data_IF_968320568333
#
_entry.id   IF_968320568333
#
_cell.length_a   1.000
_cell.length_b   1.000
_cell.length_c   1.000
_cell.angle_alpha   90.00
_cell.angle_beta   90.00
_cell.angle_gamma   90.00
#
_symmetry.space_group_name_H-M   'P 1'
#
loop_
_entity.id
_entity.type
_entity.pdbx_description
1 polymer ?
#
# COMPACT_ATOMS: atom_id res chain seq x y z
N UNK A 1 -28.90 12.47 -89.81
CA UNK A 1 -29.28 12.70 -88.51
C UNK A 1 -28.83 13.94 -88.31
N UNK A 2 -30.11 14.95 -88.05
CA UNK A 2 -30.16 16.28 -87.29
C UNK A 2 -29.27 16.74 -86.26
N UNK A 3 -28.49 17.45 -86.11
CA UNK A 3 -27.88 18.32 -85.21
C UNK A 3 -28.21 17.84 -83.56
N UNK A 4 -29.86 17.84 -83.60
CA UNK A 4 -30.74 17.82 -82.41
C UNK A 4 -29.91 16.67 -82.06
N UNK A 5 -30.18 15.39 -82.61
CA UNK A 5 -29.71 13.83 -82.32
C UNK A 5 -28.24 13.43 -81.53
N UNK A 6 -27.33 14.70 -82.27
CA UNK A 6 -25.87 14.06 -82.04
C UNK A 6 -25.77 14.69 -80.37
N UNK A 7 -26.42 16.44 -80.36
CA UNK A 7 -26.34 16.82 -79.16
C UNK A 7 -27.11 15.59 -77.67
N UNK A 8 -27.97 15.35 -77.90
CA UNK A 8 -29.20 14.29 -77.25
C UNK A 8 -28.21 12.76 -76.91
N UNK A 9 -27.37 12.40 -77.92
CA UNK A 9 -26.68 11.32 -77.79
C UNK A 9 -25.33 11.77 -77.21
N UNK A 10 -24.67 12.56 -77.21
CA UNK A 10 -23.56 13.37 -76.36
C UNK A 10 -23.92 13.33 -74.76
N UNK A 11 -25.41 14.49 -74.27
CA UNK A 11 -25.61 13.96 -73.04
C UNK A 11 -25.74 13.22 -72.33
N UNK A 12 -26.52 12.15 -73.19
CA UNK A 12 -26.79 10.72 -72.43
C UNK A 12 -25.21 9.69 -72.20
N UNK A 13 -24.56 10.02 -73.52
CA UNK A 13 -23.23 9.43 -73.31
C UNK A 13 -22.27 9.73 -72.02
N UNK A 14 -22.13 11.31 -72.10
CA UNK A 14 -22.03 12.04 -70.35
C UNK A 14 -22.54 12.04 -69.67
N UNK A 15 -23.84 11.57 -69.20
CA UNK A 15 -25.04 11.05 -68.09
C UNK A 15 -24.35 9.55 -67.85
N UNK A 16 -23.93 8.95 -68.33
CA UNK A 16 -23.66 7.34 -68.22
C UNK A 16 -22.51 6.98 -68.33
N UNK A 17 -21.68 7.67 -68.86
CA UNK A 17 -20.27 7.49 -68.04
C UNK A 17 -20.53 8.49 -66.40
N UNK A 18 -20.91 9.55 -66.83
CA UNK A 18 -20.66 9.66 -65.03
C UNK A 18 -21.62 8.54 -63.79
N UNK A 19 -22.68 7.47 -64.40
CA UNK A 19 -23.34 6.93 -63.87
C UNK A 19 -22.48 5.67 -63.78
N UNK A 20 -21.08 5.39 -64.10
CA UNK A 20 -20.63 4.19 -64.51
C UNK A 20 -19.09 4.11 -63.53
N UNK A 21 -18.84 5.70 -63.24
CA UNK A 21 -17.53 5.68 -62.55
C UNK A 21 -18.25 5.71 -60.86
N UNK A 22 -19.69 6.41 -60.73
CA UNK A 22 -19.46 6.27 -59.72
C UNK A 22 -19.72 4.62 -58.39
N UNK A 23 -19.68 3.02 -59.40
CA UNK A 23 -19.66 1.87 -58.91
C UNK A 23 -18.62 0.97 -58.67
N UNK A 24 -17.86 2.17 -58.19
CA UNK A 24 -16.74 1.43 -57.93
C UNK A 24 -15.48 2.18 -56.86
N UNK A 25 -16.40 3.33 -55.96
CA UNK A 25 -15.31 3.74 -55.02
C UNK A 25 -15.45 3.03 -53.59
N UNK A 26 -13.91 2.60 -53.75
CA UNK A 26 -13.93 1.82 -52.60
C UNK A 26 -14.24 2.34 -51.62
N UNK A 27 -15.44 1.12 -50.61
CA UNK A 27 -16.54 1.36 -49.65
C UNK A 27 -15.45 2.73 -48.31
N UNK A 28 -15.55 4.04 -48.36
CA UNK A 28 -14.81 4.69 -47.25
C UNK A 28 -14.99 3.62 -46.21
N UNK A 29 -13.79 3.29 -45.47
CA UNK A 29 -13.11 2.92 -44.16
C UNK A 29 -14.32 3.53 -43.04
N UNK A 30 -15.00 2.95 -42.64
CA UNK A 30 -15.98 3.12 -41.33
C UNK A 30 -15.35 3.32 -40.05
N UNK A 31 -15.88 3.96 -38.93
CA UNK A 31 -15.49 4.17 -37.58
C UNK A 31 -15.30 2.69 -36.85
N UNK A 32 -16.54 1.80 -37.21
CA UNK A 32 -16.27 0.53 -36.85
C UNK A 32 -15.27 -0.40 -37.28
N UNK A 33 -14.50 0.05 -38.52
CA UNK A 33 -13.77 -1.27 -38.95
C UNK A 33 -12.18 -0.70 -38.74
N UNK A 34 -12.35 0.02 -37.88
CA UNK A 34 -10.59 0.87 -37.34
C UNK A 34 -9.85 -0.18 -36.04
N UNK A 35 -9.01 -0.34 -36.20
CA UNK A 35 -8.49 -0.71 -35.11
C UNK A 35 -7.44 0.32 -33.59
N UNK A 36 -7.84 -0.08 -32.60
CA UNK A 36 -6.58 0.68 -31.95
C UNK A 36 -5.12 0.82 -32.30
N UNK A 37 -4.31 2.01 -32.77
CA UNK A 37 -3.29 2.22 -32.81
C UNK A 37 -2.45 1.47 -31.92
N UNK A 38 -1.20 1.07 -32.51
CA UNK A 38 -0.07 0.51 -31.28
C UNK A 38 0.63 1.82 -31.25
N UNK A 39 1.28 2.47 -29.58
CA UNK A 39 1.69 3.04 -29.56
C UNK A 39 3.20 3.06 -29.00
N UNK A 40 3.71 3.27 -29.84
CA UNK A 40 5.50 3.12 -29.80
C UNK A 40 6.46 3.90 -28.32
N UNK A 41 6.41 5.68 -29.20
CA UNK A 41 7.69 6.43 -28.55
C UNK A 41 6.74 7.73 -27.99
N UNK A 42 6.81 8.28 -26.78
CA UNK A 42 7.38 7.78 -25.60
C UNK A 42 6.95 6.82 -25.00
N UNK A 43 7.80 5.75 -24.55
CA UNK A 43 7.43 4.68 -23.54
C UNK A 43 7.01 4.48 -22.36
N UNK A 44 6.26 3.78 -22.09
CA UNK A 44 5.69 4.32 -20.64
C UNK A 44 6.86 4.38 -19.29
N UNK A 45 6.62 5.59 -19.00
CA UNK A 45 7.31 6.12 -17.63
C UNK A 45 8.63 6.88 -18.18
N UNK A 46 8.89 6.93 -19.88
CA UNK A 46 10.20 7.64 -20.52
C UNK A 46 10.26 9.26 -19.87
N UNK A 47 11.54 9.71 -19.55
CA UNK A 47 12.07 11.03 -19.48
C UNK A 47 12.23 11.33 -20.76
N UNK A 48 11.99 12.15 -21.34
CA UNK A 48 12.19 12.72 -22.79
C UNK A 48 12.77 14.30 -22.59
N UNK A 49 14.30 14.51 -22.83
CA UNK A 49 14.99 15.53 -23.19
C UNK A 49 14.26 16.28 -24.26
N UNK A 50 13.27 16.75 -24.19
CA UNK A 50 12.94 17.59 -25.51
C UNK A 50 11.15 18.11 -25.02
N UNK A 51 11.14 19.20 -24.98
CA UNK A 51 10.08 20.15 -24.47
C UNK A 51 8.60 20.39 -26.08
N UNK A 52 8.94 19.31 -26.63
CA UNK A 52 8.21 19.03 -28.12
C UNK A 52 8.35 17.76 -28.71
N UNK A 53 8.38 16.83 -27.62
CA UNK A 53 8.84 15.05 -28.07
C UNK A 53 7.67 15.09 -29.28
N UNK A 54 8.37 13.93 -30.26
CA UNK A 54 7.42 13.27 -30.60
C UNK A 54 6.80 12.14 -30.69
N UNK A 55 5.82 12.18 -30.28
CA UNK A 55 4.53 10.86 -30.09
C UNK A 55 4.76 10.05 -31.33
N UNK A 56 5.03 8.61 -31.37
CA UNK A 56 4.95 7.74 -31.97
C UNK A 56 3.92 6.85 -32.42
N UNK A 57 3.46 6.20 -33.19
CA UNK A 57 2.32 4.91 -33.30
C UNK A 57 2.82 4.07 -34.24
N UNK A 58 2.02 2.75 -34.73
CA UNK A 58 1.98 2.05 -35.89
C UNK A 58 0.52 1.58 -35.85
N UNK A 59 0.18 1.49 -37.42
CA UNK A 59 -1.65 1.63 -37.52
C UNK A 59 -1.20 -0.03 -37.97
N UNK A 60 -2.22 -1.03 -37.10
CA UNK A 60 -1.91 -2.77 -37.45
C UNK A 60 -2.62 -2.41 -38.80
N UNK A 61 -1.91 -3.32 -39.95
CA UNK A 61 -3.02 -3.88 -41.05
C UNK A 61 -4.23 -5.12 -40.70
N UNK A 62 -5.22 -4.69 -40.81
CA UNK A 62 -6.25 -5.57 -40.81
C UNK A 62 -6.82 -5.78 -42.16
N UNK A 63 -7.15 -7.53 -42.22
CA UNK A 63 -7.74 -7.84 -43.52
C UNK A 63 -9.06 -8.12 -43.61
N UNK A 64 -9.82 -7.26 -43.75
CA UNK A 64 -11.35 -8.19 -43.82
C UNK A 64 -11.74 -8.75 -44.81
N UNK A 65 -11.93 -10.01 -44.34
CA UNK A 65 -12.50 -11.33 -45.10
C UNK A 65 -13.91 -10.80 -45.63
N UNK A 66 -14.37 -10.96 -47.02
CA UNK A 66 -15.99 -10.70 -46.83
C UNK A 66 -16.25 -12.03 -46.61
N UNK A 67 -17.73 -11.45 -46.19
CA UNK A 67 -18.65 -12.54 -45.26
C UNK A 67 -19.59 -13.32 -46.65
N UNK A 68 -18.65 -13.40 -47.37
CA UNK A 68 -19.31 -15.20 -48.28
C UNK A 68 -18.01 -15.96 -48.84
N UNK A 69 -17.79 -17.17 -48.12
CA UNK A 69 -17.62 -18.45 -48.83
C UNK A 69 -17.62 -19.44 -47.02
N UNK A 70 -18.86 -19.54 -46.46
CA UNK A 70 -19.45 -20.74 -45.73
C UNK A 70 -20.67 -21.07 -46.66
N UNK A 71 -20.77 -21.89 -48.30
CA UNK A 71 -21.47 -22.55 -48.69
C UNK A 71 -20.71 -23.30 -49.51
N UNK A 72 -21.20 -25.01 -48.77
CA UNK A 72 -20.24 -25.77 -49.16
C UNK A 72 -19.67 -26.72 -48.69
N UNK A 73 -20.14 -26.98 -46.91
CA UNK A 73 -18.81 -27.85 -46.03
C UNK A 73 -20.04 -28.57 -45.46
N UNK A 74 -20.78 -30.01 -45.46
CA UNK A 74 -21.65 -30.50 -44.93
C UNK A 74 -21.57 -30.78 -43.41
N UNK A 75 -22.47 -29.95 -42.55
CA UNK A 75 -22.37 -30.17 -41.15
C UNK A 75 -23.00 -31.14 -41.00
N UNK A 76 -22.61 -32.02 -40.08
CA UNK A 76 -23.23 -33.37 -39.59
C UNK A 76 -24.32 -32.93 -38.30
N UNK A 77 -25.45 -33.13 -38.56
CA UNK A 77 -26.78 -32.99 -37.57
C UNK A 77 -26.26 -33.36 -36.68
N UNK A 78 -26.66 -32.40 -35.24
CA UNK A 78 -26.72 -32.99 -34.31
C UNK A 78 -27.44 -33.91 -33.72
N UNK A 79 -27.49 -35.44 -33.14
CA UNK A 79 -28.02 -36.14 -32.45
C UNK A 79 -28.12 -36.17 -31.06
N UNK A 80 -29.69 -36.37 -30.57
CA UNK A 80 -29.80 -36.04 -29.19
C UNK A 80 -29.19 -37.32 -28.07
N UNK A 81 -28.50 -36.62 -27.24
CA UNK A 81 -28.04 -37.53 -26.11
C UNK A 81 -27.10 -36.50 -25.50
N UNK A 82 -26.86 -35.73 -24.39
CA UNK A 82 -26.42 -35.60 -23.41
C UNK A 82 -25.80 -36.28 -22.62
N UNK A 83 -24.61 -36.17 -22.02
CA UNK A 83 -24.90 -35.99 -20.20
C UNK A 83 -24.15 -34.61 -19.82
N UNK A 84 -24.81 -34.48 -18.27
CA UNK A 84 -24.28 -33.90 -17.40
C UNK A 84 -22.59 -33.07 -17.40
N UNK A 85 -22.09 -32.31 -16.40
CA UNK A 85 -21.43 -32.17 -15.71
C UNK A 85 -20.97 -32.68 -14.83
N UNK A 86 -19.56 -33.61 -14.89
CA UNK A 86 -19.16 -34.07 -13.49
C UNK A 86 -18.09 -33.14 -13.30
N UNK A 87 -18.07 -33.15 -12.08
CA UNK A 87 -17.46 -31.93 -11.18
C UNK A 87 -15.77 -32.57 -11.01
N UNK A 88 -14.78 -31.67 -10.34
CA UNK A 88 -13.08 -32.12 -10.11
C UNK A 88 -13.19 -33.24 -9.16
N UNK A 89 -12.56 -34.56 -9.87
CA UNK A 89 -12.21 -35.59 -8.82
C UNK A 89 -11.01 -34.80 -8.01
N UNK A 90 -11.12 -34.85 -7.11
CA UNK A 90 -9.29 -35.65 -6.25
C UNK A 90 -8.42 -36.36 -6.91
N UNK A 91 -7.42 -36.42 -7.10
CA UNK A 91 -6.53 -37.03 -7.09
C UNK A 91 -5.23 -37.25 -5.75
N UNK A 92 -5.03 -38.31 -5.41
CA UNK A 92 -4.39 -38.66 -3.94
C UNK A 92 -2.65 -38.22 -4.08
N UNK A 93 -2.10 -37.73 -2.50
CA UNK A 93 -0.78 -37.19 -2.81
C UNK A 93 0.19 -38.47 -2.84
N UNK A 94 1.43 -38.05 -3.15
CA UNK A 94 2.62 -38.42 -2.92
C UNK A 94 3.41 -37.97 -1.59
N UNK A 95 4.32 -38.90 -1.06
CA UNK A 95 4.40 -38.19 0.07
C UNK A 95 5.74 -37.56 0.38
N UNK A 96 6.08 -36.36 0.33
CA UNK A 96 7.90 -36.06 0.51
C UNK A 96 7.61 -34.54 1.33
N UNK A 97 7.55 -34.86 2.71
CA UNK A 97 7.93 -33.61 3.51
C UNK A 97 9.24 -33.02 3.67
N UNK A 98 9.52 -31.40 3.51
CA UNK A 98 10.94 -31.02 3.86
C UNK A 98 10.52 -29.93 5.60
N UNK A 99 11.01 -30.39 6.05
CA UNK A 99 10.43 -29.72 7.75
C UNK A 99 11.40 -28.83 7.41
N UNK A 100 11.63 -27.75 8.69
CA UNK A 100 11.83 -26.35 8.58
C UNK A 100 13.15 -26.10 8.12
N UNK A 101 13.61 -25.18 7.42
CA UNK A 101 15.36 -24.57 7.56
C UNK A 101 15.40 -23.56 7.53
N UNK A 102 16.76 -22.40 8.07
CA UNK A 102 16.44 -21.64 8.73
C UNK A 102 16.75 -20.49 8.12
N UNK A 103 16.31 -19.10 8.99
CA UNK A 103 16.57 -18.06 8.55
C UNK A 103 18.34 -17.70 8.52
N UNK A 104 19.07 -17.47 7.32
CA UNK A 104 19.91 -16.82 7.29
C UNK A 104 19.79 -15.92 6.28
N UNK A 105 20.13 -14.12 6.50
CA UNK A 105 20.34 -13.20 5.95
C UNK A 105 21.58 -13.00 5.34
N UNK A 106 21.41 -13.01 3.81
CA UNK A 106 22.57 -12.17 3.48
C UNK A 106 22.17 -10.75 2.71
N UNK A 107 22.67 -9.48 3.02
CA UNK A 107 23.06 -8.19 2.49
C UNK A 107 22.91 -8.03 1.30
N UNK A 108 22.03 -6.71 1.46
CA UNK A 108 22.08 -5.41 0.48
C UNK A 108 22.90 -5.69 -0.90
N UNK A 109 22.31 -6.33 -2.34
CA UNK A 109 23.04 -5.83 -3.68
C UNK A 109 21.64 -5.81 -4.24
N UNK A 110 22.32 -4.30 -5.48
CA UNK A 110 21.41 -3.64 -6.13
C UNK A 110 20.24 -4.50 -6.89
N UNK A 111 18.99 -3.74 -7.04
CA UNK A 111 18.22 -4.59 -8.02
C UNK A 111 18.65 -4.28 -9.73
N UNK A 112 19.20 -5.69 -9.98
CA UNK A 112 19.35 -5.06 -11.65
C UNK A 112 17.99 -5.71 -12.39
N UNK A 113 17.61 -4.28 -13.06
CA UNK A 113 16.80 -4.25 -14.04
C UNK A 113 15.86 -5.96 -14.48
N UNK A 114 14.68 -6.23 -14.20
CA UNK A 114 14.15 -7.73 -14.17
C UNK A 114 12.95 -6.76 -15.36
N UNK A 115 13.23 -6.60 -16.49
CA UNK A 115 12.15 -6.29 -17.54
C UNK A 115 11.15 -7.27 -17.35
N UNK A 116 9.86 -7.57 -17.01
CA UNK A 116 8.49 -8.20 -17.15
C UNK A 116 8.61 -8.37 -18.81
N UNK A 117 8.73 -9.87 -19.21
CA UNK A 117 8.39 -10.14 -20.25
C UNK A 117 7.13 -9.95 -20.08
N UNK A 118 5.84 -9.85 -21.02
CA UNK A 118 4.82 -10.36 -20.49
C UNK A 118 4.72 -11.26 -21.35
N UNK A 119 4.35 -12.69 -20.20
CA UNK A 119 3.89 -13.81 -21.15
C UNK A 119 2.35 -13.39 -22.02
N UNK A 120 2.80 -12.94 -23.28
CA UNK A 120 1.82 -12.98 -24.37
C UNK A 120 1.21 -14.68 -24.06
N UNK A 121 0.14 -14.92 -23.74
CA UNK A 121 -0.57 -16.13 -24.08
C UNK A 121 -2.08 -15.16 -25.35
N UNK A 122 -1.44 -15.33 -26.28
CA UNK A 122 -2.06 -15.49 -27.46
C UNK A 122 -2.30 -16.88 -28.38
N UNK A 123 -3.18 -17.41 -28.66
CA UNK A 123 -3.41 -18.80 -29.14
C UNK A 123 -2.51 -18.62 -30.69
N UNK A 124 -1.88 -19.54 -30.46
CA UNK A 124 -1.12 -19.39 -31.85
C UNK A 124 -1.89 -20.24 -33.01
N UNK A 125 -2.73 -19.55 -33.91
CA UNK A 125 -3.20 -19.79 -35.36
C UNK A 125 -2.08 -20.03 -36.04
N UNK A 126 -1.99 -21.59 -36.64
CA UNK A 126 -0.92 -21.53 -37.68
C UNK A 126 -1.26 -21.22 -38.62
N UNK A 127 -0.24 -20.61 -39.59
CA UNK A 127 -0.04 -20.04 -40.95
C UNK A 127 -0.61 -20.89 -41.94
N UNK A 128 -2.36 -20.92 -41.94
CA UNK A 128 -2.47 -21.84 -43.28
C UNK A 128 -2.25 -21.95 -44.45
N UNK A 129 -2.04 -22.69 -45.56
CA UNK A 129 -0.93 -22.44 -46.76
C UNK A 129 -1.55 -21.63 -47.82
N UNK A 130 -1.00 -20.80 -48.44
CA UNK A 130 -0.99 -19.80 -49.09
C UNK A 130 -1.40 -20.76 -50.50
N UNK A 131 -2.80 -20.71 -51.05
CA UNK A 131 -3.49 -20.68 -52.26
C UNK A 131 -3.28 -19.35 -52.82
N UNK A 132 -3.05 -18.92 -53.74
CA UNK A 132 -2.92 -17.88 -54.68
C UNK A 132 -4.09 -18.02 -55.52
N UNK A 133 -5.21 -17.13 -54.71
CA UNK A 133 -6.13 -16.65 -55.66
C UNK A 133 -6.29 -14.97 -54.86
N UNK A 134 -6.60 -14.40 -56.19
CA UNK A 134 -6.25 -12.68 -55.68
C UNK A 134 -7.87 -12.19 -54.96
N UNK A 135 -8.04 -12.83 -53.92
CA UNK A 135 -9.46 -11.62 -53.14
C UNK A 135 -8.47 -10.47 -52.45
N UNK A 136 -8.38 -9.53 -53.29
CA UNK A 136 -8.46 -8.46 -52.77
C UNK A 136 -9.05 -7.92 -51.20
N UNK A 137 -8.40 -8.44 -49.74
CA UNK A 137 -9.11 -7.76 -48.68
C UNK A 137 -9.19 -6.45 -48.86
N UNK A 138 -10.46 -6.19 -47.91
CA UNK A 138 -10.37 -4.46 -48.11
C UNK A 138 -9.83 -4.22 -46.88
N UNK A 139 -8.56 -3.59 -47.02
CA UNK A 139 -7.71 -2.98 -45.90
C UNK A 139 -8.40 -1.76 -45.21
N UNK A 140 -8.24 -1.22 -44.20
CA UNK A 140 -9.30 -0.51 -43.62
C UNK A 140 -7.72 0.28 -43.19
N UNK A 141 -7.63 1.53 -44.40
CA UNK A 141 -6.76 2.43 -43.99
C UNK A 141 -7.35 3.67 -43.01
N UNK A 142 -6.35 4.29 -41.99
CA UNK A 142 -7.34 5.41 -41.63
C UNK A 142 -7.04 6.44 -42.45
N UNK A 143 -8.38 7.50 -41.98
CA UNK A 143 -7.50 9.04 -43.05
C UNK A 143 -6.38 10.22 -42.18
N UNK A 144 -6.66 9.63 -40.55
CA UNK A 144 -5.98 10.60 -39.99
C UNK A 144 -6.01 9.95 -38.74
N UNK A 145 -5.68 10.78 -37.39
CA UNK A 145 -5.21 10.33 -36.33
C UNK A 145 -5.74 11.57 -35.12
N UNK A 146 -6.62 11.40 -34.07
CA UNK A 146 -6.83 11.74 -33.22
C UNK A 146 -5.80 11.97 -32.26
N UNK A 147 -5.15 13.09 -31.42
CA UNK A 147 -3.96 12.52 -30.30
C UNK A 147 -4.51 13.34 -29.00
N UNK A 148 -4.61 12.34 -27.92
CA UNK A 148 -4.74 12.85 -26.70
C UNK A 148 -3.35 13.15 -25.43
N UNK A 149 -3.44 14.82 -25.56
CA UNK A 149 -2.31 15.06 -24.81
C UNK A 149 -2.90 15.51 -23.37
N UNK A 150 -2.24 15.48 -22.05
CA UNK A 150 -3.16 16.31 -21.03
C UNK A 150 -1.54 16.27 -20.13
N UNK A 151 -1.72 17.19 -19.29
CA UNK A 151 -0.51 17.70 -18.17
C UNK A 151 -0.89 16.60 -16.93
N UNK A 152 -0.27 15.78 -16.29
CA UNK A 152 0.08 15.30 -14.82
C UNK A 152 -0.24 16.35 -13.77
N UNK A 153 0.09 15.68 -12.59
CA UNK A 153 -0.90 14.88 -12.17
C UNK A 153 -2.68 14.41 -12.33
N UNK A 154 -3.04 15.77 -12.66
CA UNK A 154 -4.22 15.86 -13.13
C UNK A 154 -5.17 15.40 -13.64
N UNK A 155 -4.60 15.50 -14.61
CA UNK A 155 -4.98 15.19 -16.30
C UNK A 155 -6.54 16.01 -16.96
N UNK A 156 -6.62 17.30 -16.44
CA UNK A 156 -8.24 17.76 -16.83
C UNK A 156 -7.68 18.59 -18.35
N UNK A 157 -6.86 18.86 -18.55
CA UNK A 157 -6.78 19.64 -19.69
C UNK A 157 -6.62 18.88 -21.48
N UNK A 158 -6.53 19.71 -22.38
CA UNK A 158 -6.28 18.31 -23.39
C UNK A 158 -5.35 19.70 -24.23
N UNK A 159 -4.36 19.17 -24.74
CA UNK A 159 -2.87 19.58 -25.35
C UNK A 159 -2.60 18.74 -27.24
N UNK A 160 -3.18 17.73 -27.18
CA UNK A 160 -3.22 16.99 -28.63
C UNK A 160 -4.32 17.67 -29.49
N UNK A 161 -4.01 16.83 -30.32
CA UNK A 161 -4.49 17.56 -31.79
C UNK A 161 -4.24 16.87 -32.74
N UNK A 162 -4.83 16.73 -34.28
CA UNK A 162 -4.79 15.84 -35.60
C UNK A 162 -4.11 16.24 -35.99
N UNK A 163 -3.20 14.89 -36.78
CA UNK A 163 -2.54 14.60 -37.56
C UNK A 163 -2.85 13.23 -39.00
N UNK A 164 -2.88 13.69 -40.00
CA UNK A 164 -2.93 12.44 -41.15
C UNK A 164 -1.31 11.95 -41.19
N UNK A 165 -0.65 11.32 -40.43
CA UNK A 165 0.45 10.71 -40.00
C UNK A 165 1.07 9.79 -38.89
N UNK A 166 1.49 9.20 -38.40
CA UNK A 166 1.64 8.19 -37.51
C UNK A 166 2.80 8.82 -36.46
N UNK A 167 3.18 10.16 -36.35
CA UNK A 167 3.57 10.80 -35.87
C UNK A 167 3.24 11.98 -35.14
N UNK A 168 3.22 12.91 -34.57
CA UNK A 168 2.49 14.45 -33.91
C UNK A 168 3.80 14.56 -32.68
N UNK A 169 3.75 16.14 -32.95
CA UNK A 169 4.24 16.45 -31.55
C UNK A 169 3.48 17.74 -31.17
N UNK A 170 3.19 18.64 -30.11
CA UNK A 170 3.24 19.56 -29.43
C UNK A 170 3.81 21.09 -29.99
N UNK A 171 3.04 21.99 -31.19
CA UNK A 171 3.11 22.67 -31.13
C UNK A 171 3.95 23.98 -30.29
N UNK A 172 2.86 24.08 -29.74
CA UNK A 172 3.51 24.67 -28.10
C UNK A 172 4.47 23.63 -27.12
N UNK A 173 5.84 24.35 -27.00
CA UNK A 173 6.47 23.90 -26.06
C UNK A 173 5.67 23.74 -24.44
N UNK A 174 5.91 21.96 -24.07
CA UNK A 174 5.30 21.57 -23.21
C UNK A 174 6.25 22.26 -21.83
N UNK A 175 6.11 22.09 -20.28
CA UNK A 175 6.30 22.30 -19.49
C UNK A 175 7.88 21.35 -18.99
N UNK A 176 8.76 21.70 -18.69
CA UNK A 176 10.11 21.21 -18.06
C UNK A 176 9.45 20.60 -16.79
N UNK A 177 10.48 19.31 -16.41
CA UNK A 177 10.13 18.75 -15.26
C UNK A 177 8.81 18.09 -15.12
N UNK A 178 8.13 17.91 -16.11
CA UNK A 178 6.17 17.60 -15.76
C UNK A 178 6.26 16.05 -16.54
N UNK A 179 5.12 15.86 -15.91
CA UNK A 179 4.55 14.24 -16.12
C UNK A 179 3.76 15.10 -17.07
N UNK A 180 2.88 14.00 -18.35
CA UNK A 180 1.99 13.65 -19.40
C UNK A 180 1.77 12.28 -19.68
N UNK A 181 0.34 11.90 -19.81
CA UNK A 181 -0.60 11.44 -20.30
C UNK A 181 -0.54 11.69 -22.57
N UNK A 182 -0.71 10.31 -22.46
CA UNK A 182 -0.79 10.84 -24.33
C UNK A 182 -1.49 9.62 -24.75
N UNK A 183 -2.01 9.32 -25.93
CA UNK A 183 -2.70 8.22 -26.53
C UNK A 183 -3.43 8.46 -27.91
N UNK A 184 -3.94 7.88 -28.93
CA UNK A 184 -4.32 7.99 -30.07
C UNK A 184 -5.55 7.24 -30.43
N UNK A 185 -6.57 7.63 -31.23
CA UNK A 185 -7.42 7.11 -32.17
C UNK A 185 -7.18 7.16 -33.43
N UNK A 186 -7.34 6.39 -34.04
CA UNK A 186 -7.22 6.55 -35.77
C UNK A 186 -8.58 6.63 -36.10
N UNK A 187 -8.85 7.81 -37.10
CA UNK A 187 -10.18 8.52 -37.67
C UNK A 187 -10.47 8.33 -39.57
N UNK A 188 -11.34 7.54 -39.20
CA UNK A 188 -12.28 7.82 -40.90
C UNK A 188 -13.77 7.94 -41.27
N UNK A 189 -13.66 8.61 -42.36
CA UNK A 189 -15.34 9.01 -42.54
C UNK A 189 -15.65 10.30 -41.29
N UNK A 190 -15.00 10.89 -40.92
CA UNK A 190 -15.55 11.95 -39.65
C UNK A 190 -15.52 11.15 -38.21
N UNK A 191 -15.52 9.60 -37.76
CA UNK A 191 -15.22 9.06 -36.76
C UNK A 191 -14.66 8.33 -36.59
N UNK A 192 -13.91 9.09 -35.11
CA UNK A 192 -12.91 7.68 -34.06
C UNK A 192 -13.37 6.56 -33.98
N UNK A 193 -12.51 5.66 -34.23
CA UNK A 193 -12.03 4.42 -33.87
C UNK A 193 -11.43 3.91 -32.24
N UNK A 194 -11.43 2.63 -32.23
CA UNK A 194 -10.67 2.57 -30.65
C UNK A 194 -9.38 3.19 -30.31
N UNK A 195 -9.79 3.96 -29.01
CA UNK A 195 -8.54 4.87 -28.42
C UNK A 195 -7.51 3.47 -28.42
N UNK A 196 -6.17 3.95 -28.22
CA UNK A 196 -5.00 3.15 -27.93
C UNK A 196 -4.84 2.45 -26.34
N UNK A 197 -5.55 3.64 -25.53
CA UNK A 197 -5.31 3.61 -23.92
C UNK A 197 -4.13 5.02 -23.73
N UNK A 198 -3.83 5.21 -22.73
CA UNK A 198 -2.48 5.94 -22.16
C UNK A 198 -1.29 5.56 -21.94
N UNK A 199 -0.36 6.39 -22.55
CA UNK A 199 1.08 6.09 -22.38
C UNK A 199 1.06 7.48 -21.29
N UNK A 200 2.36 7.13 -20.07
CA UNK A 200 2.85 8.38 -19.43
C UNK A 200 4.15 8.27 -19.93
N UNK A 201 4.57 9.67 -19.33
CA UNK A 201 6.41 10.06 -19.92
C UNK A 201 6.38 11.11 -19.82
N UNK A 202 7.71 11.75 -19.17
CA UNK A 202 7.71 13.56 -18.26
C UNK A 202 8.79 13.74 -19.39
N UNK A 203 8.67 15.12 -19.43
CA UNK A 203 9.53 16.14 -19.81
C UNK A 203 10.78 16.46 -18.86
N UNK A 204 11.97 16.26 -19.54
CA UNK A 204 13.06 16.67 -18.57
C UNK A 204 13.57 17.95 -18.79
N UNK A 205 14.57 18.43 -17.82
CA UNK A 205 15.74 17.69 -17.46
C UNK A 205 15.41 16.67 -16.53
N UNK A 206 16.31 15.57 -16.12
CA UNK A 206 16.58 14.70 -15.11
C UNK A 206 17.82 15.46 -14.01
N UNK A 207 17.25 15.82 -12.62
CA UNK A 207 18.59 16.34 -11.72
C UNK A 207 20.22 15.57 -11.77
N UNK A 208 20.72 16.75 -11.53
CA UNK A 208 21.94 15.67 -11.53
C UNK A 208 22.12 14.89 -10.11
N UNK A 209 22.75 13.91 -9.91
CA UNK A 209 22.84 13.16 -8.29
C UNK A 209 24.11 14.13 -7.74
N UNK A 210 23.61 14.85 -7.35
CA UNK A 210 24.36 15.83 -6.22
C UNK A 210 23.45 16.18 -4.55
N UNK A 211 24.04 16.24 -3.70
CA UNK A 211 23.00 16.71 -2.45
C UNK A 211 22.41 17.85 -2.77
N UNK A 212 23.41 18.78 -3.44
CA UNK A 212 22.49 20.71 -3.71
C UNK A 212 21.43 20.32 -4.87
N UNK A 213 21.40 19.22 -5.62
CA UNK A 213 20.17 18.70 -6.75
C UNK A 213 18.93 18.52 -6.26
N UNK A 214 19.30 17.98 -5.19
CA UNK A 214 17.91 17.39 -4.84
C UNK A 214 17.32 17.98 -3.58
N UNK A 215 15.94 18.56 -3.94
CA UNK A 215 15.23 19.38 -2.91
C UNK A 215 14.31 18.30 -2.19
N UNK A 216 13.62 19.37 -0.92
CA UNK A 216 13.12 18.76 0.04
C UNK A 216 12.03 18.60 -0.83
N UNK A 217 10.60 17.39 -1.28
CA UNK A 217 9.25 17.01 -1.17
C UNK A 217 8.46 17.82 -0.30
N UNK A 218 7.44 18.12 -0.70
CA UNK A 218 6.27 18.67 0.01
C UNK A 218 5.15 17.86 -0.13
N UNK A 219 4.26 17.29 0.80
CA UNK A 219 3.45 16.02 1.37
C UNK A 219 2.13 16.94 1.23
N UNK A 220 1.53 16.14 -0.02
CA UNK A 220 -0.17 16.75 -0.03
C UNK A 220 -0.56 16.14 1.70
N UNK A 221 -1.77 16.92 1.90
CA UNK A 221 -2.69 17.16 2.94
C UNK A 221 -2.81 15.71 2.98
N UNK A 222 -2.92 14.71 3.64
CA UNK A 222 -3.96 13.40 3.40
C UNK A 222 -5.31 13.90 4.77
N UNK A 223 -6.24 13.47 5.09
CA UNK A 223 -7.07 13.55 5.84
C UNK A 223 -6.44 12.63 7.05
N UNK A 224 -6.52 13.10 8.21
CA UNK A 224 -6.01 11.95 9.37
C UNK A 224 -6.76 10.42 9.28
N UNK A 225 -7.83 10.54 8.69
CA UNK A 225 -8.03 9.16 8.77
C UNK A 225 -8.99 8.74 7.49
N UNK A 226 -8.32 7.44 6.73
CA UNK A 226 -8.67 7.42 5.21
C UNK A 226 -9.28 5.96 5.56
N UNK A 227 -10.24 5.63 4.59
CA UNK A 227 -11.13 4.99 4.36
C UNK A 227 -10.09 3.96 3.61
N UNK A 228 -9.41 3.53 3.28
CA UNK A 228 -8.62 2.62 2.68
C UNK A 228 -7.20 2.07 3.55
N UNK A 229 -7.12 0.93 3.06
CA UNK A 229 -6.10 -0.23 3.34
C UNK A 229 -4.82 -0.18 2.41
N UNK A 230 -5.13 0.83 1.40
CA UNK A 230 -4.16 1.12 0.06
C UNK A 230 -4.29 2.61 -0.08
N UNK A 231 -4.22 3.33 0.56
CA UNK A 231 -4.01 4.91 0.76
C UNK A 231 -3.06 5.47 -0.36
N UNK A 232 -3.55 6.38 -1.64
CA UNK A 232 -2.44 6.99 -2.09
C UNK A 232 -2.03 7.97 -1.61
N UNK A 233 -0.63 8.13 -1.63
CA UNK A 233 0.08 8.99 -1.20
C UNK A 233 0.64 10.13 -1.86
N UNK A 234 0.69 11.27 -1.80
CA UNK A 234 1.46 12.38 -3.19
C UNK A 234 1.56 12.92 -2.36
N UNK A 235 2.52 13.91 -3.37
CA UNK A 235 3.28 15.08 -2.96
C UNK A 235 3.71 16.17 -4.20
N UNK A 236 4.21 17.17 -3.80
CA UNK A 236 4.44 18.38 -4.87
C UNK A 236 6.51 17.85 -4.57
N UNK A 237 7.19 18.36 -5.95
CA UNK A 237 8.72 18.42 -6.10
C UNK A 237 9.19 19.67 -6.16
N UNK A 238 9.67 20.74 -5.46
CA UNK A 238 9.90 22.23 -5.99
C UNK A 238 10.98 22.36 -7.12
N UNK A 239 11.51 20.94 -7.52
CA UNK A 239 12.56 21.24 -8.61
C UNK A 239 12.11 21.37 -9.72
N UNK A 240 12.92 22.17 -10.33
CA UNK A 240 13.25 22.50 -12.33
C UNK A 240 13.44 21.14 -12.65
N UNK A 241 13.92 20.40 -12.28
CA UNK A 241 14.89 18.93 -12.74
C UNK A 241 14.15 17.80 -12.24
N UNK A 242 13.79 16.63 -12.48
CA UNK A 242 13.18 15.53 -12.59
C UNK A 242 14.12 15.06 -11.88
N UNK A 243 13.94 14.32 -10.40
CA UNK A 243 14.87 13.43 -10.21
C UNK A 243 14.93 11.98 -10.35
N UNK A 244 15.21 11.07 -10.42
CA UNK A 244 15.03 9.43 -10.89
C UNK A 244 14.08 8.63 -10.37
N UNK A 245 13.70 9.15 -9.20
CA UNK A 245 12.36 8.87 -8.18
C UNK A 245 12.17 9.10 -7.07
N UNK A 246 11.65 8.60 -5.71
CA UNK A 246 11.53 8.71 -4.67
C UNK A 246 11.47 7.57 -3.68
N UNK A 247 11.96 7.86 -2.85
CA UNK A 247 11.94 6.70 -1.52
C UNK A 247 10.88 7.36 -0.18
N UNK A 248 10.00 6.28 -0.13
CA UNK A 248 9.07 6.68 0.72
C UNK A 248 9.37 5.60 1.57
N UNK A 249 9.45 6.43 2.79
CA UNK A 249 9.51 5.86 4.59
C UNK A 249 8.21 5.99 4.86
N UNK A 250 7.53 4.55 5.37
CA UNK A 250 5.97 4.43 5.61
C UNK A 250 6.49 3.30 6.83
N UNK A 251 5.93 3.62 8.22
CA UNK A 251 6.39 2.79 8.93
C UNK A 251 4.77 3.41 10.28
N UNK A 252 4.54 2.24 11.32
CA UNK A 252 3.41 2.60 12.36
C UNK A 252 4.84 3.08 13.86
N UNK A 253 6.09 3.65 13.31
CA UNK A 253 6.71 3.95 13.87
C UNK A 253 7.41 5.52 13.88
N UNK A 254 6.86 6.57 14.05
CA UNK A 254 7.71 8.26 13.71
C UNK A 254 8.68 8.58 13.35
N UNK A 255 10.06 7.70 14.30
CA UNK A 255 11.33 8.01 14.32
C UNK A 255 11.91 6.84 13.06
N UNK A 256 10.74 6.14 12.46
CA UNK A 256 11.24 5.02 11.23
C UNK A 256 12.75 4.20 11.83
N UNK A 257 12.74 4.36 12.96
CA UNK A 257 13.86 3.52 13.75
C UNK A 257 13.77 1.89 13.90
N UNK A 258 12.89 1.48 13.54
CA UNK A 258 12.64 -0.15 14.05
C UNK A 258 11.84 -1.07 13.02
N UNK A 259 10.89 -0.32 12.13
CA UNK A 259 10.26 -0.85 11.09
C UNK A 259 9.78 -0.24 9.65
N UNK A 260 10.75 -0.08 8.55
CA UNK A 260 10.36 0.15 7.76
C UNK A 260 10.04 -0.81 6.66
N UNK A 261 9.47 -2.28 6.49
CA UNK A 261 9.64 -3.29 5.75
C UNK A 261 7.78 -2.50 5.47
N UNK A 262 7.43 -1.62 5.10
CA UNK A 262 6.54 -1.02 4.40
C UNK A 262 6.77 -0.15 3.49
N UNK A 263 7.96 0.68 3.36
CA UNK A 263 8.90 1.44 2.84
C UNK A 263 8.91 1.23 1.70
N UNK A 264 8.69 2.28 0.35
CA UNK A 264 9.10 2.11 -0.62
C UNK A 264 9.68 2.53 -1.90
N UNK A 265 10.03 2.71 -2.50
CA UNK A 265 9.78 3.91 -3.82
C UNK A 265 9.07 3.81 -5.30
N UNK A 266 9.03 4.91 -5.72
CA UNK A 266 8.72 5.08 -7.23
C UNK A 266 9.19 4.40 -8.38
N UNK A 267 10.81 4.42 -8.40
CA UNK A 267 12.03 3.93 -9.05
C UNK A 267 11.10 4.39 -11.03
N UNK A 268 10.77 5.92 -11.01
CA UNK A 268 10.21 7.22 -11.77
C UNK A 268 10.18 8.49 -10.92
N UNK A 269 9.91 9.03 -11.97
CA UNK A 269 9.80 10.89 -11.19
C UNK A 269 8.36 11.24 -10.89
N UNK A 270 7.66 9.57 -10.40
CA UNK A 270 5.83 10.19 -10.23
C UNK A 270 6.41 10.91 -8.78
N UNK A 271 5.10 11.59 -8.79
CA UNK A 271 4.99 12.17 -7.14
C UNK A 271 3.76 11.51 -6.84
N UNK A 272 3.69 10.32 -6.87
CA UNK A 272 2.42 9.67 -5.58
C UNK A 272 2.54 8.34 -6.37
N UNK A 273 2.31 7.58 -4.71
CA UNK A 273 3.15 6.20 -4.76
C UNK A 273 1.83 5.83 -3.39
N UNK A 274 1.49 3.89 -3.43
CA UNK A 274 0.88 3.74 -1.98
C UNK A 274 1.20 2.44 -2.25
N UNK A 275 1.10 1.99 -1.06
CA UNK A 275 1.56 0.51 -0.24
C UNK A 275 1.32 -0.67 -1.53
N UNK A 276 2.24 -2.02 -1.59
CA UNK A 276 1.77 -3.19 -2.41
C UNK A 276 0.92 -3.63 -1.69
N UNK A 277 1.09 -3.62 -0.51
CA UNK A 277 -0.19 -4.78 0.49
C UNK A 277 -0.72 -3.98 1.29
N UNK A 278 -2.25 -4.81 1.51
CA UNK A 278 -2.89 -3.93 2.62
C UNK A 278 -2.18 -3.34 3.95
N UNK A 279 -2.24 -2.58 4.14
CA UNK A 279 -2.15 -1.68 5.67
C UNK A 279 -3.35 -2.19 6.55
N UNK A 280 -2.78 -2.55 7.54
CA UNK A 280 -3.67 -2.90 9.15
C UNK A 280 -4.61 -1.83 9.22
N UNK A 281 -5.76 -2.53 9.47
CA UNK A 281 -6.53 -1.73 9.68
C UNK A 281 -6.26 -0.87 11.05
N UNK A 282 -7.25 0.40 11.32
CA UNK A 282 -7.26 0.80 12.57
C UNK A 282 -5.85 1.14 13.22
N UNK A 283 -4.99 1.29 12.28
CA UNK A 283 -3.74 1.63 12.64
C UNK A 283 -2.52 2.71 12.21
N UNK A 284 -2.21 3.48 13.41
CA UNK A 284 -1.60 5.00 12.62
C UNK A 284 -0.15 4.58 11.94
N UNK A 285 -0.44 5.34 10.72
CA UNK A 285 0.73 5.02 9.92
C UNK A 285 1.40 6.63 9.72
N UNK A 286 2.80 6.59 9.76
CA UNK A 286 3.89 7.85 9.81
C UNK A 286 4.34 7.99 8.57
N UNK A 287 4.92 8.78 7.86
CA UNK A 287 5.41 8.81 6.02
C UNK A 287 6.18 10.09 5.97
N UNK A 288 7.15 9.73 5.36
CA UNK A 288 7.84 10.57 4.64
C UNK A 288 8.70 10.38 3.56
N UNK A 289 8.96 11.21 2.70
CA UNK A 289 9.73 11.12 0.76
C UNK A 289 10.75 12.06 0.78
N UNK A 290 11.82 11.32 -0.04
CA UNK A 290 12.59 12.35 -0.22
C UNK A 290 13.05 11.41 -1.61
N UNK A 291 13.52 12.45 -2.77
CA UNK A 291 13.85 12.59 -3.47
C UNK A 291 15.21 11.44 -4.01
N UNK A 292 15.69 10.44 -4.72
CA UNK A 292 16.29 10.05 -4.87
C UNK A 292 17.28 9.98 -6.59
N UNK A 293 18.49 9.65 -6.60
CA UNK A 293 19.11 8.75 -7.65
C UNK A 293 20.51 8.00 -8.06
N UNK A 294 20.33 7.31 -8.70
CA UNK A 294 21.46 6.34 -8.88
C UNK A 294 23.01 6.96 -9.03
N UNK A 295 23.46 6.70 -7.97
CA UNK A 295 25.26 6.95 -8.24
C UNK A 295 25.85 6.42 -9.11
N UNK A 296 26.83 6.98 -10.07
CA UNK A 296 27.93 6.26 -10.75
C UNK A 296 28.48 5.55 -9.69
N UNK A 297 28.82 4.28 -9.97
CA UNK A 297 29.62 2.84 -9.16
C UNK A 297 28.67 2.35 -8.28
N UNK A 298 27.22 2.29 -8.41
CA UNK A 298 26.37 1.88 -8.12
C UNK A 298 26.26 2.54 -6.24
N UNK A 299 24.55 2.27 -5.61
CA UNK A 299 24.62 2.96 -4.43
C UNK A 299 23.46 4.17 -4.89
N UNK A 300 22.35 4.69 -3.78
CA UNK A 300 21.42 5.47 -4.18
C UNK A 300 21.59 6.95 -3.11
N UNK A 301 22.05 7.96 -3.90
CA UNK A 301 21.73 9.17 -3.43
C UNK A 301 20.75 9.21 -2.65
N UNK A 302 19.89 9.96 -1.58
CA UNK A 302 19.01 10.10 -0.64
C UNK A 302 19.01 11.73 -0.14
N UNK A 303 17.73 12.69 -0.76
CA UNK A 303 18.52 14.41 -0.94
C UNK A 303 17.37 14.43 0.63
N UNK A 304 17.20 15.35 1.62
CA UNK A 304 16.80 15.68 1.99
C UNK A 304 14.93 15.12 2.37
N UNK A 305 14.84 14.67 3.35
CA UNK A 305 13.24 14.25 3.93
C UNK A 305 12.65 15.39 3.50
N UNK A 306 11.05 14.98 3.78
CA UNK A 306 10.07 16.42 3.57
C UNK A 306 9.58 16.09 5.21
N UNK A 307 8.72 16.64 5.75
CA UNK A 307 8.11 17.03 6.77
C UNK A 307 7.63 15.42 7.37
N UNK A 308 7.34 14.85 8.77
CA UNK A 308 6.38 13.91 8.34
C UNK A 308 5.34 14.04 8.65
N UNK A 309 4.39 13.27 7.95
CA UNK A 309 2.98 12.88 8.36
C UNK A 309 2.28 12.02 8.97
N UNK A 310 1.18 11.83 9.40
CA UNK A 310 0.36 10.72 9.80
C UNK A 310 -0.78 10.77 8.83
N UNK A 311 -1.25 9.08 9.13
CA UNK A 311 -2.42 9.10 8.83
C UNK A 311 -2.96 7.99 9.40
N UNK A 312 -4.41 7.53 10.06
CA UNK A 312 -5.34 6.42 10.76
C UNK A 312 -5.68 5.77 8.99
N UNK A 313 -5.45 4.26 9.38
CA UNK A 313 -6.15 3.59 8.57
C UNK A 313 -7.91 3.40 8.82
N UNK A 314 -8.89 3.35 8.57
CA UNK A 314 -10.40 2.76 9.17
C UNK A 314 -11.25 2.25 7.90
N UNK A 315 -10.69 1.12 7.54
CA UNK A 315 -11.77 0.42 6.31
C UNK A 315 -12.97 -0.09 6.89
N UNK A 316 -12.72 -0.50 8.54
CA UNK A 316 -14.33 -1.03 8.84
C UNK A 316 -14.85 0.21 9.47
N UNK A 317 -16.11 0.21 9.93
CA UNK A 317 -16.87 1.45 10.15
C UNK A 317 -16.46 1.34 11.71
N UNK A 318 -15.88 0.06 12.46
CA UNK A 318 -15.75 0.35 13.86
C UNK A 318 -14.11 -0.36 14.05
N UNK A 319 -13.21 0.35 14.84
CA UNK A 319 -12.37 -0.03 15.14
C UNK A 319 -12.55 -1.22 16.56
N UNK A 320 -11.64 -1.95 16.92
CA UNK A 320 -11.99 -2.74 17.95
C UNK A 320 -11.54 -2.12 19.27
N UNK A 321 -11.86 -1.09 19.90
CA UNK A 321 -11.34 -0.79 21.07
C UNK A 321 -10.56 -1.94 21.75
N UNK A 322 -9.57 -1.65 21.74
CA UNK A 322 -8.56 -2.60 22.65
C UNK A 322 -8.70 -2.56 23.97
N UNK A 323 -9.43 -3.62 24.35
CA UNK A 323 -9.70 -3.76 25.95
C UNK A 323 -8.43 -3.77 26.46
N UNK A 324 -8.28 -3.44 27.62
CA UNK A 324 -6.98 -3.09 28.29
C UNK A 324 -7.23 -5.07 28.78
N UNK A 325 -6.46 -5.68 28.58
CA UNK A 325 -6.04 -6.82 29.18
C UNK A 325 -6.14 -6.43 30.96
N UNK A 326 -6.69 -6.22 31.67
CA UNK A 326 -6.53 -6.17 33.15
C UNK A 326 -5.62 -7.38 33.32
N UNK A 327 -4.18 -7.01 33.87
CA UNK A 327 -3.39 -7.63 34.08
C UNK A 327 -3.55 -8.79 34.97
N UNK A 328 -2.84 -9.84 35.30
CA UNK A 328 -3.53 -11.22 35.79
C UNK A 328 -2.01 -11.39 36.71
N UNK A 329 -2.33 -11.98 37.63
CA UNK A 329 -1.17 -12.42 39.00
C UNK A 329 -1.29 -13.97 39.37
N UNK A 330 -0.58 -14.99 38.84
CA UNK A 330 -0.47 -16.42 39.00
C UNK A 330 0.55 -16.80 40.10
N UNK A 331 -0.19 -16.96 40.98
CA UNK A 331 0.69 -17.21 42.04
C UNK A 331 1.33 -18.79 42.21
N UNK A 332 3.10 -19.05 42.15
CA UNK A 332 3.33 -20.18 41.78
C UNK A 332 3.52 -21.28 42.62
N UNK A 333 2.91 -20.42 44.15
CA UNK A 333 2.36 -21.51 45.54
C UNK A 333 1.70 -20.60 46.10
N UNK A 334 1.27 -20.95 47.31
CA UNK A 334 0.11 -20.07 48.41
C UNK A 334 0.74 -19.47 48.62
N UNK A 335 0.07 -17.90 48.86
CA UNK A 335 0.50 -16.31 48.78
C UNK A 335 -0.49 -15.82 49.62
N UNK A 336 0.38 -15.46 50.89
CA UNK A 336 0.06 -14.29 51.46
C UNK A 336 -0.63 -13.24 51.37
N UNK A 337 -1.94 -13.32 50.42
CA UNK A 337 -3.12 -11.77 50.96
C UNK A 337 -3.07 -11.16 52.36
N UNK A 338 -2.52 -9.88 52.11
CA UNK A 338 -1.87 -8.90 53.24
C UNK A 338 -2.71 -8.09 53.34
N UNK A 339 -3.10 -6.78 54.14
CA UNK A 339 -3.77 -5.88 54.91
C UNK A 339 -3.19 -4.31 53.80
N UNK A 340 -1.41 -4.44 53.69
CA UNK A 340 -1.01 -3.92 52.92
C UNK A 340 0.87 -4.17 52.49
N UNK A 341 1.59 -3.48 51.14
CA UNK A 341 2.53 -3.96 50.62
C UNK A 341 3.82 -4.13 51.84
N UNK A 342 3.73 -5.40 52.97
CA UNK A 342 5.07 -5.61 53.73
C UNK A 342 4.44 -6.82 54.46
N UNK A 343 5.31 -7.69 55.03
CA UNK A 343 4.93 -8.96 55.80
C UNK A 343 4.64 -8.70 56.88
N UNK A 344 4.54 -7.27 57.44
CA UNK A 344 4.42 -6.75 58.52
C UNK A 344 2.55 -6.13 58.79
N UNK A 345 2.40 -6.33 57.87
CA UNK A 345 0.92 -5.99 57.50
C UNK A 345 -0.10 -7.27 57.90
N UNK A 346 -1.16 -7.47 58.45
CA UNK A 346 -1.79 -8.09 58.79
C UNK A 346 -2.08 -9.39 57.92
N UNK A 347 -2.19 -10.48 57.71
CA UNK A 347 -2.96 -11.52 56.71
C UNK A 347 -4.44 -11.64 56.71
N UNK A 348 -5.10 -11.52 55.75
CA UNK A 348 -6.08 -11.31 55.31
C UNK A 348 -6.43 -12.45 55.19
N UNK A 349 -6.21 -13.46 54.32
CA UNK A 349 -6.20 -14.19 53.47
C UNK A 349 -5.21 -15.14 52.39
N UNK A 350 -5.26 -16.43 51.91
CA UNK A 350 -4.02 -17.01 51.08
C UNK A 350 -4.74 -17.66 49.50
N UNK A 351 -3.71 -16.93 49.03
CA UNK A 351 -4.32 -17.17 47.53
C UNK A 351 -3.57 -18.46 47.32
N UNK A 352 -4.32 -19.19 46.64
CA UNK A 352 -3.99 -20.76 45.93
C UNK A 352 -2.67 -20.31 45.04
N UNK A 353 -2.01 -21.59 44.62
CA UNK A 353 -0.70 -21.92 43.81
C UNK A 353 -2.16 -21.66 42.43
N UNK A 354 -1.38 -21.24 41.41
CA UNK A 354 -1.82 -21.38 39.95
C UNK A 354 -3.44 -20.75 40.07
N UNK A 355 -3.83 -19.98 40.61
CA UNK A 355 -4.98 -19.12 40.70
C UNK A 355 -4.77 -17.85 39.81
N UNK A 356 -5.43 -17.58 38.89
CA UNK A 356 -5.59 -16.96 37.92
C UNK A 356 -5.90 -15.61 38.97
N UNK A 357 -5.33 -14.30 39.15
CA UNK A 357 -5.95 -13.18 39.95
C UNK A 357 -5.82 -11.81 39.63
N UNK A 358 -6.81 -10.90 38.89
CA UNK A 358 -6.67 -9.55 38.76
C UNK A 358 -5.82 -9.18 39.18
N UNK A 359 -5.19 -8.15 39.18
CA UNK A 359 -4.11 -7.06 39.34
C UNK A 359 -5.17 -5.10 39.21
N UNK A 360 -5.26 -5.05 40.56
CA UNK A 360 -6.22 -3.55 40.19
C UNK A 360 -4.93 -2.28 40.63
N UNK A 361 -4.01 -2.66 40.95
CA UNK A 361 -3.15 -1.30 40.89
C UNK A 361 -1.65 -2.34 41.80
N UNK A 362 -0.60 -1.41 41.98
CA UNK A 362 1.15 -1.46 42.42
C UNK A 362 1.31 -0.52 44.03
N UNK A 363 2.42 -0.77 44.56
CA UNK A 363 2.51 -0.52 45.48
C UNK A 363 3.63 0.57 44.63
N UNK A 364 4.57 2.27 45.57
CA UNK A 364 5.49 2.61 44.67
C UNK A 364 6.25 2.18 43.84
N UNK A 365 7.17 1.24 44.55
CA UNK A 365 8.13 0.36 44.08
C UNK A 365 8.02 -0.68 43.20
N UNK A 366 6.49 -1.40 42.71
CA UNK A 366 6.21 -2.17 41.63
C UNK A 366 6.71 -3.18 42.51
N UNK A 367 7.19 -3.90 43.51
CA UNK A 367 7.04 -5.31 43.95
C UNK A 367 6.01 -6.26 44.64
N UNK A 368 5.29 -5.24 45.23
CA UNK A 368 3.54 -5.33 45.12
C UNK A 368 2.42 -4.90 44.92
N UNK A 369 1.55 -6.38 44.31
CA UNK A 369 0.41 -5.57 43.82
C UNK A 369 -0.66 -5.90 44.22
N UNK A 370 -1.73 -4.77 44.34
CA UNK A 370 -3.10 -4.68 44.81
C UNK A 370 -3.93 -5.70 43.74
N UNK A 371 -4.41 -6.56 44.54
CA UNK A 371 -5.18 -7.68 43.75
C UNK A 371 -6.75 -8.07 44.33
N UNK A 372 -7.76 -8.55 43.47
CA UNK A 372 -8.90 -8.82 43.98
C UNK A 372 -9.25 -10.00 44.15
N UNK A 373 -9.15 -10.92 45.08
CA UNK A 373 -9.47 -12.34 45.21
C UNK A 373 -10.19 -13.22 45.72
N UNK A 374 -10.97 -13.94 44.49
CA UNK A 374 -12.38 -14.28 44.86
C UNK A 374 -12.96 -12.58 44.39
N UNK A 375 -14.73 -12.59 44.94
CA UNK A 375 -15.66 -11.63 44.30
C UNK A 375 -15.39 -10.51 45.32
N UNK A 376 -14.70 -10.56 45.99
CA UNK A 376 -14.75 -9.14 47.27
C UNK A 376 -13.55 -9.02 48.14
N UNK A 377 -12.77 -9.66 47.95
CA UNK A 377 -11.13 -9.41 48.97
C UNK A 377 -10.39 -8.46 47.91
N UNK A 378 -10.56 -7.56 48.52
CA UNK A 378 -8.95 -6.58 48.12
C UNK A 378 -7.77 -6.82 49.18
N UNK A 379 -6.84 -7.43 48.47
CA UNK A 379 -5.34 -7.31 49.40
C UNK A 379 -4.00 -6.87 48.31
N UNK A 380 -2.68 -7.29 49.31
CA UNK A 380 -1.79 -7.04 48.97
C UNK A 380 -0.95 -8.70 48.79
N UNK A 381 -0.62 -8.60 47.42
CA UNK A 381 0.67 -10.24 47.08
C UNK A 381 1.86 -9.59 47.17
N UNK A 382 3.08 -10.22 47.04
CA UNK A 382 4.03 -9.88 47.17
C UNK A 382 4.28 -10.35 45.81
N UNK A 383 5.06 -9.70 44.93
CA UNK A 383 5.32 -9.73 42.57
C UNK A 383 5.66 -10.82 42.83
N UNK A 384 7.12 -10.99 43.61
CA UNK A 384 7.93 -12.27 43.80
C UNK A 384 7.29 -13.47 43.66
N UNK A 385 6.72 -13.76 44.49
CA UNK A 385 5.68 -15.01 44.30
C UNK A 385 4.77 -15.74 43.42
N UNK A 386 5.08 -15.20 42.24
CA UNK A 386 4.01 -15.54 41.11
C UNK A 386 4.55 -14.70 39.85
N UNK A 387 4.09 -15.04 38.73
CA UNK A 387 3.89 -14.52 37.36
C UNK A 387 2.82 -13.45 37.15
N UNK A 388 3.42 -12.70 36.34
CA UNK A 388 2.39 -11.64 36.14
C UNK A 388 2.36 -11.72 34.20
N UNK A 389 0.53 -12.07 34.17
CA UNK A 389 0.33 -11.43 32.34
C UNK A 389 0.05 -10.14 32.05
N UNK A 390 0.27 -9.65 31.33
CA UNK A 390 0.43 -7.73 31.02
C UNK A 390 1.00 -6.78 31.51
N UNK A 391 0.71 -6.14 31.16
CA UNK A 391 1.18 -4.97 31.30
C UNK A 391 0.82 -4.00 32.91
N UNK A 392 1.90 -4.33 33.21
CA UNK A 392 1.90 -3.39 35.05
C UNK A 392 2.15 -2.31 35.18
N UNK A 393 3.33 -1.63 34.41
CA UNK A 393 4.11 -0.32 34.58
C UNK A 393 2.27 0.83 34.58
N UNK A 394 1.60 0.42 33.78
CA UNK A 394 0.63 1.74 33.70
C UNK A 394 -0.20 1.97 34.77
N UNK A 395 -0.33 0.43 35.42
CA UNK A 395 -0.94 0.42 36.71
C UNK A 395 -1.42 1.62 38.04
N UNK A 396 -2.79 2.21 38.52
CA UNK A 396 -2.38 2.66 39.69
C UNK A 396 -1.68 2.78 41.07
N UNK A 397 -1.06 3.72 41.42
CA UNK A 397 -0.31 3.21 42.58
C UNK A 397 -1.35 2.95 43.81
N UNK A 398 -1.82 2.66 44.70
CA UNK A 398 -2.85 2.18 45.57
C UNK A 398 -1.91 2.59 47.00
N UNK A 399 -2.69 3.94 47.75
CA UNK A 399 -2.03 4.23 48.59
C UNK A 399 -2.32 3.57 49.64
N UNK A 400 -1.47 3.02 51.10
CA UNK A 400 -1.90 1.72 52.09
C UNK A 400 -0.85 2.56 53.44
N UNK A 401 -1.87 2.61 54.56
CA UNK A 401 -1.57 2.56 56.04
C UNK A 401 -0.13 2.40 55.80
N UNK A 402 0.90 4.26 56.31
CA UNK A 402 1.80 3.67 56.67
C UNK A 402 1.94 2.84 58.20
N UNK A 403 2.48 1.79 58.44
CA UNK A 403 2.45 1.08 59.29
C UNK A 403 3.12 2.05 60.33
N UNK A 404 2.58 2.08 61.25
CA UNK A 404 3.04 2.81 62.58
C UNK A 404 3.85 1.71 63.45
N UNK A 405 5.51 1.91 62.92
CA UNK A 405 6.45 2.23 63.49
C UNK A 405 6.56 2.66 64.88
N UNK A 406 6.24 1.64 65.76
CA UNK A 406 5.73 2.07 67.13
C UNK A 406 7.12 2.45 67.31
N UNK A 407 6.96 4.29 67.32
CA UNK A 407 8.07 5.24 67.23
C UNK A 407 8.24 4.56 68.89
N UNK A 408 9.07 4.02 69.55
CA UNK A 408 9.90 4.62 70.95
C UNK A 408 9.37 5.78 70.66
N UNK A 409 8.74 6.32 71.73
CA UNK A 409 8.33 7.11 72.43
C UNK A 409 9.28 7.64 73.34
N UNK A 410 10.13 8.91 72.92
CA UNK A 410 11.10 9.71 73.16
C UNK A 410 11.00 9.85 74.73
N UNK A 411 10.87 9.22 75.35
CA UNK A 411 11.37 8.76 76.65
C UNK A 411 11.89 7.83 76.90
N UNK A 412 13.49 7.49 77.72
CA UNK A 412 13.67 5.89 77.92
C UNK A 412 13.16 5.42 78.75
N UNK A 413 12.88 4.07 78.96
CA UNK A 413 13.11 3.17 80.19
C UNK A 413 12.36 4.31 81.51
N UNK A 414 13.73 5.15 82.12
CA UNK A 414 13.39 5.52 83.15
C UNK A 414 12.10 6.58 83.21
N UNK A 415 11.18 7.30 82.63
CA UNK A 415 10.13 7.69 82.16
C UNK A 415 8.68 6.73 83.50
N UNK A 416 8.93 4.92 83.23
CA UNK A 416 8.09 4.05 83.75
C UNK A 416 8.23 3.97 85.40
N UNK A 417 7.59 4.21 86.27
CA UNK A 417 7.89 4.66 87.81
C UNK A 417 6.78 2.76 88.09
N UNK A 418 6.45 2.27 87.62
CA UNK A 418 5.43 1.67 88.06
C UNK A 418 6.14 -0.15 86.93
N UNK A 419 6.15 -1.14 87.75
CA UNK A 419 6.21 -2.35 86.87
C UNK A 419 5.31 -2.77 85.44
N UNK A 420 3.98 -2.57 85.85
CA UNK A 420 2.86 -2.85 84.38
C UNK A 420 2.94 -1.50 83.59
N UNK A 421 3.62 -0.73 83.29
CA UNK A 421 3.76 0.38 82.89
C UNK A 421 5.08 0.11 81.97
N UNK A 422 5.91 -0.44 82.54
CA UNK A 422 7.69 -0.54 82.72
C UNK A 422 7.68 -1.90 81.30
N UNK A 423 6.65 -2.94 81.33
CA UNK A 423 6.70 -4.22 81.30
C UNK A 423 5.68 -4.17 79.71
N UNK A 424 5.04 -3.25 79.85
CA UNK A 424 3.99 -2.33 78.16
C UNK A 424 5.26 -2.41 76.87
N UNK A 425 5.86 -2.09 77.27
CA UNK A 425 7.44 -1.21 76.55
C UNK A 425 8.64 -2.67 75.90
N UNK A 426 8.67 -2.25 74.91
CA UNK A 426 9.64 -3.87 74.39
C UNK A 426 10.92 -2.91 74.28
N UNK A 427 11.88 -4.24 75.18
CA UNK A 427 13.14 -3.12 75.24
C UNK A 427 13.68 -2.50 76.81
N UNK A 428 12.86 -2.94 77.10
CA UNK A 428 12.71 -2.34 78.91
C UNK A 428 12.44 -3.53 80.05
N UNK A 429 13.05 -3.76 80.98
CA UNK A 429 12.73 -4.28 82.23
C UNK A 429 12.96 -3.46 83.91
N UNK A 430 12.01 -4.44 84.48
CA UNK A 430 11.81 -3.59 85.81
C UNK A 430 12.58 -4.13 86.67
N UNK A 431 13.73 -3.64 87.28
CA UNK A 431 14.51 -3.99 88.33
C UNK A 431 14.52 -3.68 89.58
N UNK A 432 13.97 -4.76 90.13
CA UNK A 432 13.29 -4.89 91.96
C UNK A 432 14.31 -4.39 92.65
N UNK A 433 15.26 -4.28 92.46
CA UNK A 433 16.38 -3.75 93.83
C UNK A 433 16.52 -2.38 93.65
N UNK A 434 16.08 -1.61 92.74
CA UNK A 434 16.43 0.04 92.22
C UNK A 434 15.01 0.40 92.21
N UNK A 435 13.84 -0.95 92.29
CA UNK A 435 12.67 -0.09 91.59
C UNK A 435 12.76 1.06 90.65
N UNK A 436 13.24 0.16 89.38
CA UNK A 436 13.23 1.27 88.95
C UNK A 436 12.51 0.79 87.11
N UNK A 437 12.33 1.27 85.88
CA UNK A 437 12.23 0.87 84.92
C UNK A 437 13.56 0.89 84.10
N UNK A 438 14.25 -0.06 83.04
CA UNK A 438 15.88 -0.05 82.82
C UNK A 438 15.44 -0.46 81.15
N UNK A 439 16.52 -0.09 80.86
CA UNK A 439 16.97 -0.88 79.69
C UNK A 439 17.24 -2.05 79.03
N UNK A 440 16.64 -3.01 78.43
CA UNK A 440 17.63 -4.28 78.41
C UNK A 440 18.34 -4.41 77.96
#
# INVERSE_FOLDING_TARGET
MNATKRVFLSVLVFLGIAALVSCNLPKPCTPAMLVAPQLQSPAMWEVVNSLQPSLTWKYPTVLYLPPTLVAGGNVPKPGPSGPTPVGPTSVPGDGSTPGPIPYYFPYFRPYRWFIFRPYIFGPYLEPLPYHSGGYAGSSCSPEGYRVSLQTGPGFSDELGGNTSSTHWSPSTPLQPATEYRWGVSAVSGGGAGPFAGYRYFFTGPLCECTPESLLTPTLKPLPDTVNSLLPALSWDYPGDCLPQGYRIDLSTNPSFDKDTTLSGGTGNPLTRWGPADNLADCTTYYWRVAAVCDLPGGGTLVGPYSEVQSFGTKKMMICPTVTPLSPHFTPNLDVNCRKGPDVQYGLLSVAPAGQEIPILGRNPAGDWYYVRLGENLLCWIAGRTGETEGDTSQLPVVEFEPLDVKRDRPGGCGQYTDPKTCFSVQGCYWDNSSQRCVKR
#
